data_IF_513584803774
#
_entry.id   IF_513584803774
#
_cell.length_a   1.000
_cell.length_b   1.000
_cell.length_c   1.000
_cell.angle_alpha   90.00
_cell.angle_beta   90.00
_cell.angle_gamma   90.00
#
_symmetry.space_group_name_H-M   'P 1'
#
loop_
_entity.id
_entity.type
_entity.pdbx_description
1 polymer ?
#
# COMPACT_ATOMS: atom_id res chain seq x y z
N UNK A 1 8.35 -1.96 -17.97
CA UNK A 1 7.28 -2.38 -16.42
C UNK A 1 8.55 -2.52 -15.57
N UNK A 2 7.97 -2.31 -14.45
CA UNK A 2 8.92 -3.21 -13.22
C UNK A 2 8.37 -3.65 -12.10
N UNK A 3 8.55 -4.63 -11.55
CA UNK A 3 7.88 -5.03 -10.35
C UNK A 3 9.07 -4.66 -9.33
N UNK A 4 9.52 -5.54 -7.75
CA UNK A 4 9.55 -4.70 -6.60
C UNK A 4 11.13 -6.00 -7.13
N UNK A 5 11.30 -7.22 -7.41
CA UNK A 5 12.16 -7.61 -8.23
C UNK A 5 12.76 -8.15 -9.61
N UNK A 6 11.74 -8.03 -10.49
CA UNK A 6 11.48 -8.49 -11.54
C UNK A 6 10.65 -9.42 -11.93
N UNK A 7 10.97 -10.50 -11.22
CA UNK A 7 9.83 -11.97 -11.14
C UNK A 7 8.69 -12.13 -12.10
N UNK A 8 7.60 -11.00 -11.92
CA UNK A 8 6.61 -10.71 -12.14
C UNK A 8 6.46 -10.22 -13.49
N UNK A 9 7.48 -9.26 -14.23
CA UNK A 9 7.75 -8.84 -15.47
C UNK A 9 8.06 -9.54 -16.31
N UNK A 10 8.83 -10.51 -15.85
CA UNK A 10 9.02 -11.81 -17.21
C UNK A 10 7.82 -12.29 -17.90
N UNK A 11 6.79 -12.67 -16.58
CA UNK A 11 5.77 -13.40 -17.18
C UNK A 11 4.82 -12.31 -18.08
N UNK A 12 4.67 -11.14 -17.42
CA UNK A 12 3.98 -9.67 -17.95
C UNK A 12 4.58 -9.33 -19.35
N UNK A 13 5.99 -9.06 -19.45
CA UNK A 13 6.51 -8.99 -20.65
C UNK A 13 6.29 -10.13 -21.81
N UNK A 14 6.31 -11.17 -21.26
CA UNK A 14 5.94 -12.57 -22.32
C UNK A 14 5.00 -11.88 -22.83
N UNK A 15 3.51 -12.57 -21.96
CA UNK A 15 2.45 -11.87 -22.57
C UNK A 15 2.25 -10.72 -23.25
N UNK A 16 2.42 -9.34 -22.97
CA UNK A 16 2.80 -8.27 -24.00
C UNK A 16 2.80 -8.25 -25.13
N UNK A 17 4.61 -9.05 -25.29
CA UNK A 17 4.86 -10.29 -26.57
C UNK A 17 3.80 -10.62 -27.41
N UNK A 18 3.40 -11.68 -27.06
CA UNK A 18 2.41 -12.15 -27.17
C UNK A 18 1.25 -11.88 -27.56
N UNK A 19 0.75 -10.56 -27.44
CA UNK A 19 -0.21 -9.83 -27.62
C UNK A 19 -0.27 -8.38 -29.12
N UNK A 20 1.22 -8.97 -29.35
CA UNK A 20 1.84 -8.43 -30.39
C UNK A 20 2.43 -7.08 -29.89
N UNK A 21 2.28 -6.46 -29.24
CA UNK A 21 3.57 -5.47 -28.62
C UNK A 21 5.11 -5.50 -28.81
N UNK A 22 5.39 -5.06 -29.56
CA UNK A 22 7.35 -4.99 -30.51
C UNK A 22 8.46 -4.15 -29.14
N UNK A 23 8.08 -3.34 -28.80
CA UNK A 23 8.62 -2.67 -27.94
C UNK A 23 8.28 -2.82 -26.26
N UNK A 24 8.51 -3.94 -25.28
CA UNK A 24 8.20 -4.96 -24.48
C UNK A 24 9.69 -4.81 -23.33
N UNK A 25 9.87 -3.90 -22.43
CA UNK A 25 11.31 -3.69 -22.02
C UNK A 25 10.83 -3.87 -20.30
N UNK A 26 11.48 -4.55 -19.61
CA UNK A 26 11.36 -4.63 -18.13
C UNK A 26 12.79 -4.34 -17.00
N UNK A 27 12.77 -3.50 -16.53
CA UNK A 27 13.44 -2.91 -15.13
C UNK A 27 14.36 -4.66 -14.38
N UNK A 28 15.94 -4.90 -15.43
CA UNK A 28 16.27 -6.35 -14.54
C UNK A 28 16.33 -6.53 -12.54
N UNK A 29 16.16 -7.04 -12.72
CA UNK A 29 16.24 -7.46 -10.89
C UNK A 29 15.08 -6.51 -10.61
N UNK A 30 14.41 -5.63 -10.75
CA UNK A 30 13.14 -4.39 -10.41
C UNK A 30 13.95 -2.87 -9.65
N UNK A 31 12.68 -2.47 -9.32
CA UNK A 31 13.16 -1.10 -8.87
C UNK A 31 13.92 -1.53 -7.69
N UNK A 32 14.43 -2.40 -6.81
CA UNK A 32 15.02 -2.92 -5.74
C UNK A 32 16.11 -2.42 -6.29
N UNK A 33 16.92 -3.03 -7.16
CA UNK A 33 18.21 -3.29 -7.83
C UNK A 33 18.38 -2.13 -8.68
N UNK A 34 17.98 -1.03 -9.87
CA UNK A 34 17.70 -0.55 -9.94
C UNK A 34 18.43 0.89 -8.46
N UNK A 35 17.42 0.92 -7.51
CA UNK A 35 17.64 2.03 -6.67
C UNK A 35 18.96 1.34 -6.31
N UNK A 36 19.70 0.63 -5.89
CA UNK A 36 20.96 -0.08 -5.00
C UNK A 36 22.26 0.01 -6.02
N UNK A 37 22.06 -0.05 -7.56
CA UNK A 37 22.98 0.41 -8.32
C UNK A 37 23.11 1.58 -9.11
N UNK A 38 22.24 2.65 -8.60
CA UNK A 38 22.06 3.72 -8.92
C UNK A 38 22.80 4.44 -7.72
N UNK A 39 22.20 4.17 -6.24
CA UNK A 39 23.11 4.91 -5.28
C UNK A 39 24.82 4.03 -5.03
N UNK A 40 25.03 3.08 -5.69
CA UNK A 40 26.60 2.63 -6.03
C UNK A 40 27.14 3.58 -7.07
N UNK A 41 26.71 3.91 -7.56
CA UNK A 41 27.25 4.31 -8.75
C UNK A 41 26.80 6.02 -8.75
N UNK A 42 26.31 6.31 -7.71
CA UNK A 42 26.32 8.43 -7.83
C UNK A 42 25.19 8.44 -8.81
N UNK A 43 24.18 7.79 -9.84
CA UNK A 43 23.40 8.39 -10.27
C UNK A 43 22.19 9.04 -9.74
N UNK A 44 21.28 10.01 -10.23
CA UNK A 44 19.91 10.66 -9.76
C UNK A 44 19.13 9.14 -9.77
N UNK A 45 18.53 9.11 -8.72
CA UNK A 45 17.50 8.08 -8.94
C UNK A 45 16.08 8.76 -9.36
N UNK A 46 15.76 8.23 -10.27
CA UNK A 46 14.23 8.91 -10.89
C UNK A 46 13.06 8.29 -10.38
N UNK A 47 13.12 7.25 -9.86
CA UNK A 47 12.11 7.36 -9.12
C UNK A 47 11.30 8.32 -7.73
N UNK A 48 10.63 8.12 -7.84
CA UNK A 48 9.69 8.92 -6.11
C UNK A 48 9.04 8.34 -5.39
N UNK A 49 9.47 8.18 -3.91
CA UNK A 49 8.78 7.94 -2.74
C UNK A 49 9.21 6.28 -2.72
N UNK A 50 8.05 5.72 -2.21
CA UNK A 50 7.73 4.41 -1.81
C UNK A 50 7.67 3.00 -2.98
N UNK A 51 8.18 2.22 -3.06
CA UNK A 51 7.31 1.35 -3.93
C UNK A 51 6.97 0.23 -3.39
N UNK A 52 5.22 -0.18 -3.27
CA UNK A 52 4.15 -0.86 -2.63
C UNK A 52 5.09 -2.21 -2.91
N UNK A 53 5.00 -3.19 -1.70
CA UNK A 53 5.58 -4.15 -1.69
C UNK A 53 3.88 -5.48 -0.85
N UNK A 54 4.37 -6.38 -1.75
CA UNK A 54 2.98 -7.72 -0.95
C UNK A 54 3.63 -8.41 0.26
N UNK A 55 4.07 -8.08 1.19
CA UNK A 55 4.59 -8.62 2.00
C UNK A 55 4.48 -7.60 3.24
N UNK A 56 4.44 -8.38 4.68
CA UNK A 56 4.77 -7.26 5.62
C UNK A 56 5.57 -5.80 5.87
N UNK A 57 6.03 -6.01 5.24
CA UNK A 57 6.78 -4.86 4.83
C UNK A 57 5.95 -3.42 4.35
N UNK A 58 5.09 -3.98 3.88
CA UNK A 58 3.83 -3.10 2.98
C UNK A 58 4.61 -1.85 2.03
N UNK A 59 5.82 -1.08 2.60
CA UNK A 59 6.59 -0.68 1.49
C UNK A 59 8.04 -0.68 1.14
N UNK A 60 8.62 -0.72 0.26
CA UNK A 60 10.29 -0.54 0.50
C UNK A 60 10.54 0.86 -0.55
N UNK A 61 11.34 1.43 0.68
CA UNK A 61 12.36 3.29 0.29
C UNK A 61 12.99 3.11 -0.88
N UNK A 62 12.24 3.75 -2.17
CA UNK A 62 13.22 3.82 -2.78
C UNK A 62 13.81 5.25 -3.14
N UNK A 63 12.99 6.48 -2.74
CA UNK A 63 13.90 7.82 -3.05
C UNK A 63 13.63 8.27 -1.46
N UNK A 64 14.09 9.59 -0.84
CA UNK A 64 13.69 10.15 0.19
C UNK A 64 11.97 11.05 0.00
N UNK A 65 11.91 11.63 -0.91
CA UNK A 65 10.57 11.82 -1.65
C UNK A 65 9.00 11.56 -0.52
N UNK A 66 8.46 12.41 -0.03
CA UNK A 66 7.27 11.61 0.11
C UNK A 66 6.17 12.22 -0.83
N UNK A 67 5.57 11.50 -1.52
CA UNK A 67 4.60 11.86 -2.58
C UNK A 67 3.01 11.93 -2.24
N UNK A 68 2.87 10.82 -1.09
CA UNK A 68 1.41 10.69 -0.47
C UNK A 68 1.29 11.09 0.53
N UNK A 69 -0.08 11.04 0.90
CA UNK A 69 -0.36 11.93 2.17
C UNK A 69 -1.40 10.80 3.14
N UNK A 70 -1.41 11.17 4.42
CA UNK A 70 -2.32 10.54 5.36
C UNK A 70 -3.89 10.48 5.02
N UNK A 71 -4.79 9.65 4.61
CA UNK A 71 -5.87 9.38 4.16
C UNK A 71 -7.17 9.86 5.14
N UNK A 72 -6.06 9.94 6.28
CA UNK A 72 -7.46 10.82 7.25
C UNK A 72 -6.97 12.43 7.96
N UNK A 73 -5.65 12.84 7.73
CA UNK A 73 -5.62 14.27 8.47
C UNK A 73 -5.06 14.79 7.17
N UNK A 74 -4.35 14.29 6.39
CA UNK A 74 -3.84 15.10 4.61
C UNK A 74 -2.33 15.28 4.58
N UNK A 75 -2.00 15.40 5.87
CA UNK A 75 -0.26 15.45 5.94
C UNK A 75 0.26 14.06 5.15
N UNK A 76 1.54 15.05 4.76
CA UNK A 76 2.47 13.85 4.16
C UNK A 76 2.95 12.99 4.80
N UNK A 77 2.49 11.35 4.04
CA UNK A 77 3.22 10.25 4.62
C UNK A 77 2.97 9.42 3.70
N UNK A 78 3.90 7.74 3.84
CA UNK A 78 3.70 7.32 2.91
C UNK A 78 3.57 5.72 3.12
N UNK A 79 3.79 5.54 4.63
CA UNK A 79 3.65 4.22 5.29
C UNK A 79 2.15 3.65 5.29
N UNK A 80 1.90 2.60 4.56
CA UNK A 80 0.60 1.84 4.63
C UNK A 80 0.35 0.78 6.23
N UNK A 81 -0.77 1.13 6.07
CA UNK A 81 -1.23 -0.33 6.97
C UNK A 81 -2.41 -0.80 6.97
N UNK A 82 -3.04 -1.37 7.55
CA UNK A 82 -4.17 -2.83 7.56
C UNK A 82 -5.07 -2.47 8.98
N UNK A 83 -6.13 -1.93 8.77
CA UNK A 83 -7.07 -1.26 9.79
C UNK A 83 -7.21 -2.50 10.79
N UNK A 84 -7.16 -1.93 11.60
CA UNK A 84 -6.96 -3.21 12.99
C UNK A 84 -8.36 -3.83 13.12
N UNK A 85 -9.42 -3.06 12.91
CA UNK A 85 -10.81 -4.16 12.63
C UNK A 85 -10.93 -5.17 11.39
N UNK A 86 -10.36 -6.31 11.52
CA UNK A 86 -10.50 -7.46 11.01
C UNK A 86 -11.55 -7.63 10.19
N UNK A 87 -12.99 -7.02 10.77
CA UNK A 87 -13.92 -7.32 9.88
C UNK A 87 -13.91 -6.13 8.37
N UNK A 88 -13.17 -4.95 8.76
CA UNK A 88 -12.76 -3.88 7.52
C UNK A 88 -11.27 -4.09 6.83
N UNK A 89 -10.42 -4.49 7.94
CA UNK A 89 -8.58 -4.71 7.08
C UNK A 89 -8.61 -3.72 5.60
N UNK A 90 -9.38 -2.94 5.46
CA UNK A 90 -8.88 -1.90 4.63
C UNK A 90 -6.94 -1.34 4.63
N UNK A 91 -6.34 -1.57 3.34
CA UNK A 91 -5.51 -0.90 3.09
C UNK A 91 -4.89 0.24 2.95
N UNK A 92 -4.80 1.46 3.92
CA UNK A 92 -4.97 2.51 4.30
C UNK A 92 -3.39 3.28 4.41
N UNK A 93 -3.22 4.67 4.09
CA UNK A 93 -2.36 5.75 4.30
C UNK A 93 -2.16 6.28 5.68
N UNK A 94 -1.66 6.03 6.92
CA UNK A 94 -2.09 6.69 8.32
C UNK A 94 -0.82 7.23 8.93
N UNK A 95 -0.61 8.37 9.30
CA UNK A 95 0.49 9.42 9.97
C UNK A 95 0.19 8.73 11.24
N UNK A 96 1.93 9.09 11.92
CA UNK A 96 1.46 8.04 13.28
C UNK A 96 0.48 9.17 14.52
N UNK A 97 0.25 10.42 14.12
CA UNK A 97 -0.56 11.13 14.94
C UNK A 97 -1.83 10.57 14.86
N UNK A 98 -2.60 10.15 13.41
CA UNK A 98 -3.62 9.74 13.13
C UNK A 98 -3.53 8.30 13.37
N UNK A 99 -2.33 7.75 13.61
CA UNK A 99 -2.42 6.13 14.25
C UNK A 99 -3.11 6.17 15.98
N UNK A 100 -2.39 7.04 16.06
CA UNK A 100 -2.23 7.04 17.72
C UNK A 100 -3.82 7.12 17.98
N UNK A 101 -4.19 8.91 17.63
CA UNK A 101 -5.83 8.93 17.47
C UNK A 101 -6.68 8.17 17.58
N UNK A 102 -6.46 6.95 16.64
CA UNK A 102 -7.96 6.25 15.94
C UNK A 102 -7.19 4.50 16.29
N UNK A 103 -6.23 4.36 17.12
CA UNK A 103 -5.68 2.91 17.33
C UNK A 103 -5.70 2.47 16.34
N UNK A 104 -4.42 2.77 15.35
CA UNK A 104 -4.51 1.75 14.10
C UNK A 104 -5.93 1.60 12.99
N UNK A 105 -7.15 2.38 13.54
CA UNK A 105 -8.21 2.17 12.69
C UNK A 105 -8.17 3.62 11.47
N UNK A 106 -9.01 3.15 10.62
CA UNK A 106 -9.45 3.42 9.66
C UNK A 106 -10.76 5.02 9.88
N UNK A 107 -11.36 4.57 11.12
CA UNK A 107 -12.13 5.09 11.23
C UNK A 107 -12.70 5.18 13.05
N UNK A 108 -13.68 5.95 13.32
CA UNK A 108 -13.91 6.30 14.91
C UNK A 108 -14.70 5.11 14.83
N UNK A 109 -15.33 4.44 14.02
CA UNK A 109 -16.09 3.14 14.00
C UNK A 109 -15.68 2.12 13.74
N UNK A 110 -14.68 1.69 13.37
CA UNK A 110 -13.95 0.69 13.60
C UNK A 110 -12.97 0.70 14.48
N UNK A 111 -12.78 1.74 15.17
CA UNK A 111 -12.00 1.49 16.78
C UNK A 111 -12.83 1.44 17.68
N UNK A 112 -14.01 1.59 17.65
CA UNK A 112 -15.71 1.36 18.28
C UNK A 112 -15.86 -0.01 18.41
N UNK A 113 -15.61 -0.90 17.50
CA UNK A 113 -15.86 -2.33 17.24
C UNK A 113 -14.49 -2.94 17.69
N UNK A 114 -13.15 -2.31 17.26
CA UNK A 114 -12.00 -3.09 18.17
C UNK A 114 -11.84 -3.16 19.65
N UNK A 115 -12.90 -2.11 20.52
CA UNK A 115 -12.79 -2.18 21.99
C UNK A 115 -14.07 -3.36 22.27
N UNK A 116 -14.78 -3.68 21.22
CA UNK A 116 -16.08 -4.92 21.46
C UNK A 116 -15.19 -6.40 21.92
N UNK A 117 -16.13 -6.96 22.70
CA UNK A 117 -15.26 -8.44 22.85
C UNK A 117 -15.17 -9.28 22.16
N UNK A 118 -14.25 -10.50 21.75
CA UNK A 118 -13.89 -10.89 20.35
C UNK A 118 -14.99 -12.10 20.15
N UNK A 119 -15.93 -12.10 20.79
CA UNK A 119 -17.19 -13.08 20.58
C UNK A 119 -18.24 -11.88 19.59
N UNK A 120 -18.44 -10.55 20.24
CA UNK A 120 -19.45 -9.75 19.49
C UNK A 120 -18.90 -9.27 17.72
N UNK A 121 -17.03 -9.07 17.85
CA UNK A 121 -16.56 -8.76 17.27
C UNK A 121 -16.98 -10.00 15.64
N UNK A 122 -16.37 -11.22 16.19
CA UNK A 122 -17.01 -12.54 15.75
C UNK A 122 -18.27 -12.34 15.21
N UNK A 123 -18.97 -12.13 15.81
CA UNK A 123 -20.78 -12.09 15.25
C UNK A 123 -20.96 -10.69 14.33
N UNK A 124 -20.62 -9.53 14.29
CA UNK A 124 -20.42 -8.55 13.86
C UNK A 124 -19.98 -9.18 12.24
N UNK A 125 -18.85 -9.97 12.40
CA UNK A 125 -17.87 -10.06 11.14
C UNK A 125 -18.59 -11.29 10.56
N UNK A 126 -19.69 -12.44 10.96
CA UNK A 126 -20.47 -13.13 10.57
C UNK A 126 -21.23 -12.48 9.74
N UNK A 127 -22.10 -11.78 10.35
CA UNK A 127 -23.34 -11.00 9.49
C UNK A 127 -22.74 -9.84 8.29
N UNK A 128 -21.73 -9.12 8.86
CA UNK A 128 -21.11 -8.26 7.36
C UNK A 128 -19.90 -9.19 6.51
N UNK A 129 -20.47 -8.97 5.29
CA UNK A 129 -19.40 -10.22 4.38
C UNK A 129 -17.92 -8.87 4.17
N UNK A 130 -16.68 -9.67 4.45
CA UNK A 130 -15.59 -9.36 4.32
C UNK A 130 -15.54 -8.46 2.98
N UNK A 131 -15.26 -7.59 2.47
CA UNK A 131 -14.82 -6.84 0.99
C UNK A 131 -13.53 -6.72 1.41
N UNK A 132 -12.62 -7.38 1.09
CA UNK A 132 -11.44 -7.02 0.79
C UNK A 132 -10.97 -5.44 0.14
N UNK A 133 -11.25 -4.45 0.47
CA UNK A 133 -10.87 -3.36 -0.13
C UNK A 133 -9.57 -2.46 0.10
N UNK A 134 -8.87 -2.69 -0.49
CA UNK A 134 -7.71 -0.94 -0.85
C UNK A 134 -8.39 0.54 -0.87
N UNK A 135 -8.04 1.42 0.15
CA UNK A 135 -8.55 2.43 -0.17
C UNK A 135 -8.10 2.83 -1.41
N UNK A 136 -8.86 3.91 -1.94
CA UNK A 136 -8.80 4.12 -3.60
C UNK A 136 -9.09 5.72 -3.07
N UNK A 137 -8.87 6.74 -3.28
CA UNK A 137 -8.79 8.10 -3.47
C UNK A 137 -9.90 9.05 -4.56
N UNK A 138 -11.22 9.09 -4.08
CA UNK A 138 -12.21 9.43 -4.86
C UNK A 138 -13.22 8.61 -5.08
N UNK A 139 -12.80 6.93 -4.69
CA UNK A 139 -14.07 5.93 -5.18
C UNK A 139 -14.57 5.60 -4.42
N UNK A 140 -13.66 5.74 -3.03
CA UNK A 140 -14.58 5.44 -1.49
C UNK A 140 -14.81 6.95 -0.53
N UNK A 141 -15.41 7.09 0.17
CA UNK A 141 -16.12 7.67 0.98
C UNK A 141 -14.69 7.99 2.17
N UNK A 142 -14.72 9.45 2.36
CA UNK A 142 -13.41 9.67 3.31
C UNK A 142 -13.55 9.67 4.59
N UNK A 143 -12.28 8.44 4.68
CA UNK A 143 -11.92 8.27 6.56
C UNK A 143 -12.59 8.35 7.13
N UNK A 144 -12.25 9.91 7.46
CA UNK A 144 -13.03 10.53 8.12
C UNK A 144 -12.83 12.44 7.77
N UNK A 145 -13.97 12.48 8.13
CA UNK A 145 -14.00 14.35 7.67
C UNK A 145 -13.20 15.15 8.95
#
# INVERSE_FOLDING_TARGET
MYCTGGIRCEKASAYMKHKGFENVYHLEGGIIKYARDAKANNLDIKFKGVNFVFDERLAERISDEVIATCHQCGEPFDHHTNCLNLGCHILFIQCNTCKEKYENCCSEECQNITHLSEEEQKELRKKTPVVRNVYKKGRMPKLTK
#
